data_IF_747973971130
#
_entry.id   IF_747973971130
#
_cell.length_a   1.000
_cell.length_b   1.000
_cell.length_c   1.000
_cell.angle_alpha   90.00
_cell.angle_beta   90.00
_cell.angle_gamma   90.00
#
_symmetry.space_group_name_H-M   'P 1'
#
loop_
_entity.id
_entity.type
_entity.pdbx_description
1 polymer ?
#
# COMPACT_ATOMS: atom_id res chain seq x y z
N UNK A 1 17.45 -0.73 4.49
CA UNK A 1 16.31 0.55 3.58
C UNK A 1 15.14 0.20 3.28
N UNK A 2 14.70 0.65 3.87
CA UNK A 2 12.74 0.45 4.04
C UNK A 2 11.95 1.04 3.23
N UNK A 3 11.03 0.44 2.56
CA UNK A 3 9.95 0.81 1.90
C UNK A 3 9.13 2.01 2.29
N UNK A 4 9.05 3.33 1.91
CA UNK A 4 8.69 3.90 2.41
C UNK A 4 6.84 3.97 2.48
N UNK A 5 6.25 3.29 1.36
CA UNK A 5 5.05 3.18 1.64
C UNK A 5 4.90 1.87 1.36
N UNK A 6 5.01 0.76 2.48
CA UNK A 6 5.26 -0.53 2.34
C UNK A 6 4.91 -1.70 1.31
N UNK A 7 4.29 -1.35 0.40
CA UNK A 7 4.09 -1.75 -0.84
C UNK A 7 4.76 -1.27 -2.06
N UNK A 8 5.28 -0.14 -2.19
CA UNK A 8 5.82 0.25 -3.10
C UNK A 8 7.49 0.98 -2.68
N UNK A 9 8.47 0.63 -3.89
CA UNK A 9 9.25 0.80 -3.49
C UNK A 9 10.00 2.17 -3.75
N UNK A 10 11.01 2.69 -2.81
CA UNK A 10 11.69 4.26 -2.86
C UNK A 10 11.96 4.77 -4.42
N UNK A 11 12.18 3.89 -5.46
CA UNK A 11 12.10 4.55 -6.41
C UNK A 11 10.66 4.61 -7.59
N UNK A 12 10.27 3.77 -6.82
CA UNK A 12 8.59 4.56 -7.08
C UNK A 12 7.99 5.42 -6.86
N UNK A 13 7.89 5.54 -5.59
CA UNK A 13 7.72 6.84 -5.37
C UNK A 13 8.82 8.11 -4.60
N UNK A 14 10.00 8.00 -5.75
CA UNK A 14 10.86 9.03 -5.95
C UNK A 14 10.14 10.41 -6.53
N UNK A 15 9.17 10.61 -7.44
CA UNK A 15 8.49 11.20 -8.40
C UNK A 15 7.75 12.47 -7.26
N UNK A 16 7.10 11.80 -6.09
CA UNK A 16 6.39 12.13 -4.92
C UNK A 16 6.95 13.24 -3.94
N UNK A 17 6.32 13.91 -3.56
CA UNK A 17 6.72 15.09 -2.35
C UNK A 17 5.85 13.79 -1.07
N UNK A 18 6.78 14.80 0.04
CA UNK A 18 6.46 14.04 1.36
C UNK A 18 5.44 13.74 1.90
N UNK A 19 4.11 14.61 1.52
CA UNK A 19 2.76 15.05 1.55
C UNK A 19 2.04 13.85 0.66
N UNK A 20 2.42 13.73 -0.57
CA UNK A 20 2.02 12.78 -1.69
C UNK A 20 1.85 11.29 -0.79
N UNK A 21 3.19 11.30 -0.13
CA UNK A 21 3.43 9.98 0.31
C UNK A 21 3.08 9.00 1.23
N UNK A 22 2.54 10.70 2.50
CA UNK A 22 2.31 10.16 3.50
C UNK A 22 0.76 10.03 3.34
N UNK A 23 0.22 10.51 2.06
CA UNK A 23 -1.69 10.47 1.57
C UNK A 23 -1.30 9.08 0.80
N UNK A 24 -0.76 8.18 0.29
CA UNK A 24 -0.61 7.27 0.37
C UNK A 24 -0.53 6.10 0.95
N UNK A 25 0.37 6.46 2.00
CA UNK A 25 0.67 5.26 3.46
C UNK A 25 -0.69 5.15 3.35
N UNK A 26 -1.53 6.59 4.23
CA UNK A 26 -2.73 6.78 4.80
C UNK A 26 -3.72 5.76 4.04
N UNK A 27 -3.92 5.91 2.54
CA UNK A 27 -4.75 5.70 2.13
C UNK A 27 -4.27 3.60 1.86
N UNK A 28 -3.43 3.00 1.39
CA UNK A 28 -2.81 1.94 2.17
C UNK A 28 -3.18 1.21 3.36
N UNK A 29 -3.17 2.04 4.48
CA UNK A 29 -3.35 1.71 5.67
C UNK A 29 -4.75 1.65 5.28
N UNK A 30 -5.66 2.51 5.34
CA UNK A 30 -7.25 2.80 4.72
C UNK A 30 -7.41 1.20 4.04
N UNK A 31 -7.17 1.07 2.87
CA UNK A 31 -7.28 -0.29 2.29
C UNK A 31 -7.28 -1.57 3.16
N UNK A 32 -6.20 -1.74 3.73
CA UNK A 32 -5.53 -2.83 4.80
C UNK A 32 -6.97 -3.00 5.27
N UNK A 33 -7.48 -1.90 6.12
CA UNK A 33 -8.47 -2.12 7.35
C UNK A 33 -10.04 -2.78 6.78
N UNK A 34 -10.22 -1.69 5.63
CA UNK A 34 -11.36 -1.70 4.86
C UNK A 34 -11.62 -3.06 4.11
N UNK A 35 -10.35 -3.40 3.36
CA UNK A 35 -10.92 -4.54 1.97
C UNK A 35 -11.02 -5.72 2.92
N UNK A 36 -12.59 -6.46 1.90
CA UNK A 36 -12.53 -7.47 2.55
C UNK A 36 -12.09 -9.02 2.31
N UNK A 37 -11.02 -8.77 1.33
CA UNK A 37 -10.30 -9.37 0.28
C UNK A 37 -9.11 -9.95 1.31
N UNK A 38 -8.44 -8.87 1.80
CA UNK A 38 -7.63 -8.89 3.11
C UNK A 38 -7.87 -9.21 4.04
N UNK A 39 -9.14 -8.81 4.96
CA UNK A 39 -9.60 -9.20 5.79
C UNK A 39 -9.57 -10.73 5.84
N UNK A 40 -10.26 -11.32 4.38
CA UNK A 40 -10.13 -12.56 4.73
C UNK A 40 -9.10 -13.51 4.17
N UNK A 41 -8.03 -12.84 3.76
CA UNK A 41 -6.59 -13.73 3.49
C UNK A 41 -5.99 -13.33 5.45
N UNK A 42 -6.44 -12.20 6.20
CA UNK A 42 -5.92 -12.16 7.60
C UNK A 42 -6.70 -12.88 8.25
N UNK A 43 -7.68 -13.23 8.26
CA UNK A 43 -8.29 -14.53 8.86
C UNK A 43 -7.98 -15.75 8.48
N UNK A 44 -7.70 -15.95 7.01
CA UNK A 44 -7.08 -17.40 7.16
C UNK A 44 -6.03 -17.44 7.60
N UNK A 45 -5.09 -16.60 7.55
CA UNK A 45 -3.75 -16.73 8.76
C UNK A 45 -3.07 -15.84 9.06
N UNK A 46 -3.88 -15.44 10.72
CA UNK A 46 -3.62 -14.53 11.73
C UNK A 46 -2.08 -14.46 12.03
N UNK A 47 -0.99 -15.28 11.59
CA UNK A 47 0.61 -14.82 11.58
C UNK A 47 1.17 -13.75 10.26
N UNK A 48 0.07 -13.13 9.46
CA UNK A 48 0.33 -12.35 8.45
C UNK A 48 -0.35 -11.15 8.79
N UNK A 49 -0.65 -10.91 10.27
CA UNK A 49 -0.81 -9.89 10.84
C UNK A 49 0.27 -8.98 10.97
N UNK A 50 1.31 -9.65 11.20
CA UNK A 50 2.73 -9.03 11.58
C UNK A 50 3.42 -8.82 9.76
N UNK A 51 3.20 -9.34 8.99
CA UNK A 51 3.66 -8.97 7.96
C UNK A 51 2.94 -8.83 6.73
N UNK A 52 2.17 -8.19 7.02
CA UNK A 52 0.83 -7.66 6.23
C UNK A 52 1.53 -6.86 4.46
N UNK A 53 2.62 -6.05 4.80
CA UNK A 53 3.15 -5.70 3.52
C UNK A 53 4.34 -6.75 3.09
N UNK A 54 4.73 -7.71 3.49
CA UNK A 54 5.46 -8.58 3.03
C UNK A 54 4.51 -9.91 2.10
N UNK A 55 3.22 -10.01 2.45
CA UNK A 55 2.84 -11.19 2.13
C UNK A 55 2.63 -10.55 0.03
N UNK A 56 2.65 -11.39 -0.55
CA UNK A 56 2.74 -11.10 -2.37
C UNK A 56 1.13 -10.80 -2.74
N UNK A 57 0.28 -11.37 -2.17
CA UNK A 57 -1.37 -11.78 -1.99
C UNK A 57 -1.80 -10.46 -1.66
N UNK A 58 -1.71 -9.87 -0.54
CA UNK A 58 -2.11 -9.04 -0.04
C UNK A 58 -0.96 -7.55 -0.78
N UNK A 59 0.24 -7.18 -0.76
CA UNK A 59 0.83 -6.49 -1.90
C UNK A 59 0.24 -6.52 -3.37
N UNK A 60 0.03 -6.99 -3.82
CA UNK A 60 -0.71 -6.98 -5.27
C UNK A 60 -1.75 -6.62 -5.41
N UNK A 61 -2.99 -6.81 -3.84
CA UNK A 61 -4.13 -5.74 -4.06
C UNK A 61 -3.88 -4.37 -4.08
N UNK A 62 -3.49 -4.25 -3.23
CA UNK A 62 -2.76 -2.98 -2.62
C UNK A 62 -2.16 -2.22 -3.52
N UNK A 63 -1.21 -2.65 -4.15
CA UNK A 63 -0.32 -1.94 -5.64
C UNK A 63 -1.62 -1.73 -6.20
N UNK A 64 -2.80 -3.04 -6.51
CA UNK A 64 -3.37 -1.94 -7.44
C UNK A 64 -4.33 -1.02 -7.53
N UNK A 65 -4.59 -0.80 -5.93
CA UNK A 65 -5.67 0.31 -5.10
C UNK A 65 -4.60 1.22 -5.37
N UNK A 66 -3.44 1.47 -4.70
CA UNK A 66 -2.71 2.04 -4.44
C UNK A 66 -2.11 3.12 -5.73
N UNK A 67 -1.72 2.53 -6.77
CA UNK A 67 -1.40 2.85 -8.53
C UNK A 67 -2.17 3.45 -9.04
N UNK A 68 -3.44 3.43 -8.54
CA UNK A 68 -4.81 4.52 -9.16
C UNK A 68 -4.74 5.71 -8.32
N UNK A 69 -4.28 5.49 -7.16
CA UNK A 69 -3.96 6.94 -6.13
C UNK A 69 -2.60 7.47 -6.63
N UNK A 70 -1.79 6.83 -6.97
CA UNK A 70 -0.51 6.88 -7.29
C UNK A 70 -0.49 7.77 -8.48
N UNK A 71 -1.55 7.20 -9.39
CA UNK A 71 -1.41 8.17 -11.07
C UNK A 71 -1.97 9.20 -10.41
N UNK A 72 -2.96 9.29 -9.69
CA UNK A 72 -3.64 10.71 -9.62
C UNK A 72 -2.55 11.50 -8.99
N UNK A 73 -1.69 11.54 -8.34
CA UNK A 73 -0.87 12.46 -7.60
C UNK A 73 0.50 12.78 -8.57
N UNK A 74 0.79 11.72 -9.07
CA UNK A 74 1.69 12.13 -10.42
C UNK A 74 1.52 13.22 -11.43
N UNK A 75 -0.43 12.96 -11.90
CA UNK A 75 -0.85 14.14 -12.54
C UNK A 75 -1.36 14.94 -12.16
N UNK A 76 -1.11 15.40 -11.19
CA UNK A 76 -1.35 16.60 -9.99
C UNK A 76 -0.27 17.75 -10.02
N UNK A 77 0.85 17.13 -10.60
CA UNK A 77 1.96 17.94 -10.43
C UNK A 77 2.32 18.43 -11.21
#
# INVERSE_FOLDING_TARGET
>A
MGSPVGVFSNEEVKGLTAADIQLLKAHVIHHIQTSPEIRRILNADRKLLRKLTTDKRINKILRKEAAAMKKRLERKK
#
